data_IF_919588231445
#
_entry.id   IF_919588231445
#
_cell.length_a   1.000
_cell.length_b   1.000
_cell.length_c   1.000
_cell.angle_alpha   90.00
_cell.angle_beta   90.00
_cell.angle_gamma   90.00
#
_symmetry.space_group_name_H-M   'P 1'
#
loop_
_entity.id
_entity.type
_entity.pdbx_description
1 polymer ?
#
# COMPACT_ATOMS: atom_id res chain seq x y z
N UNK A 1 -8.82 2.79 -11.95
CA UNK A 1 -7.80 3.71 -11.16
C UNK A 1 -6.57 3.13 -11.89
N UNK A 2 -5.68 4.66 -12.56
CA UNK A 2 -4.40 4.04 -12.98
C UNK A 2 -3.08 4.57 -11.72
N UNK A 3 -2.50 4.37 -12.03
CA UNK A 3 -0.83 4.46 -11.43
C UNK A 3 -0.88 6.10 -10.33
N UNK A 4 -1.32 6.94 -11.75
CA UNK A 4 -1.24 8.40 -11.56
C UNK A 4 -2.34 8.44 -10.91
N UNK A 5 -3.42 8.42 -11.31
CA UNK A 5 -4.87 8.70 -10.32
C UNK A 5 -4.41 8.19 -8.78
N UNK A 6 -4.40 7.09 -8.65
CA UNK A 6 -3.74 6.32 -6.79
C UNK A 6 -2.98 7.00 -6.38
N UNK A 7 -1.72 7.48 -7.05
CA UNK A 7 -0.84 8.10 -6.27
C UNK A 7 -1.19 9.80 -6.23
N UNK A 8 -1.94 10.15 -7.20
CA UNK A 8 -2.76 11.47 -6.65
C UNK A 8 -3.70 11.38 -5.25
N UNK A 9 -4.40 10.76 -5.39
CA UNK A 9 -5.47 10.35 -4.07
C UNK A 9 -4.72 10.21 -3.00
N UNK A 10 -3.50 9.52 -3.57
CA UNK A 10 -2.50 9.19 -1.99
C UNK A 10 -1.58 10.20 -1.51
N UNK A 11 -1.03 11.60 -2.42
CA UNK A 11 -0.63 12.32 -2.29
C UNK A 11 0.76 11.98 -2.09
N UNK A 12 1.15 10.93 -3.25
CA UNK A 12 2.68 11.07 -3.45
C UNK A 12 2.65 10.82 -5.10
N UNK A 13 4.28 10.44 -5.65
CA UNK A 13 4.86 10.62 -6.70
C UNK A 13 4.22 8.93 -7.22
N UNK A 14 3.92 9.07 -8.46
CA UNK A 14 3.70 8.13 -9.29
C UNK A 14 4.66 7.09 -9.52
N UNK A 15 5.70 7.70 -9.57
CA UNK A 15 6.87 6.61 -9.10
C UNK A 15 7.53 6.29 -7.69
N UNK A 16 7.06 6.70 -6.53
CA UNK A 16 7.05 5.87 -5.12
C UNK A 16 5.92 4.81 -5.47
N UNK A 17 4.27 5.04 -5.89
CA UNK A 17 3.63 3.86 -6.09
C UNK A 17 4.05 2.83 -6.68
N UNK A 18 4.46 2.91 -7.79
CA UNK A 18 5.32 2.00 -9.15
C UNK A 18 6.85 1.55 -8.07
N UNK A 19 7.58 1.54 -7.03
CA UNK A 19 8.38 1.41 -6.55
C UNK A 19 7.55 0.24 -5.74
N UNK A 20 6.66 0.65 -4.58
CA UNK A 20 5.83 0.02 -3.92
C UNK A 20 5.11 -1.83 -4.47
N UNK A 21 4.41 -1.02 -5.54
CA UNK A 21 4.09 -2.15 -6.38
C UNK A 21 5.18 -3.38 -6.79
N UNK A 22 6.35 -3.32 -7.30
CA UNK A 22 7.41 -3.47 -7.66
C UNK A 22 8.57 -4.21 -6.35
N UNK A 23 7.99 -3.93 -5.22
CA UNK A 23 8.36 -4.48 -4.08
C UNK A 23 10.41 -3.68 -3.82
N UNK A 24 10.42 -2.87 -4.65
CA UNK A 24 11.58 -1.76 -4.27
C UNK A 24 11.61 -1.48 -2.82
N UNK A 25 10.61 -0.47 -2.78
CA UNK A 25 10.83 -0.73 -1.30
C UNK A 25 9.17 -0.37 -0.68
N UNK A 26 8.94 -0.49 0.69
CA UNK A 26 7.29 -0.01 1.28
C UNK A 26 6.85 1.03 1.78
N UNK A 27 5.48 1.08 1.29
CA UNK A 27 4.95 2.17 2.27
C UNK A 27 5.16 2.43 3.61
N UNK A 28 4.88 3.68 4.46
CA UNK A 28 5.06 3.34 5.66
C UNK A 28 3.48 3.66 6.60
N UNK A 29 3.68 2.73 7.86
CA UNK A 29 2.06 2.72 8.42
C UNK A 29 1.40 3.58 8.26
N UNK A 30 1.41 4.83 7.70
CA UNK A 30 0.46 5.67 7.88
C UNK A 30 -0.19 6.00 6.26
N UNK A 31 0.64 5.62 5.87
CA UNK A 31 0.71 5.24 4.06
C UNK A 31 -0.56 3.92 3.60
N UNK A 32 -0.10 2.58 4.38
CA UNK A 32 -0.92 1.36 4.55
C UNK A 32 -2.19 2.18 5.24
N UNK A 33 -2.47 2.56 6.43
CA UNK A 33 -3.48 3.52 7.10
C UNK A 33 -4.73 4.12 5.19
N UNK A 34 -4.17 4.72 4.58
CA UNK A 34 -4.76 5.47 3.84
C UNK A 34 -5.18 4.70 2.91
N UNK A 35 -4.38 3.60 2.26
CA UNK A 35 -4.72 2.43 1.31
C UNK A 35 -5.33 1.97 1.87
N UNK A 36 -6.12 0.92 3.07
CA UNK A 36 -6.92 0.38 3.79
C UNK A 36 -7.75 1.08 3.50
N UNK A 37 -8.10 2.51 4.00
CA UNK A 37 -9.05 3.47 4.19
C UNK A 37 -9.80 3.63 2.46
N UNK A 38 -9.12 3.67 1.43
CA UNK A 38 -8.88 4.08 -0.24
C UNK A 38 -10.20 2.83 -0.20
N UNK A 39 -9.56 1.41 -0.51
CA UNK A 39 -10.12 0.35 -0.53
C UNK A 39 -11.06 -0.42 0.58
N UNK A 40 -11.41 -0.05 1.42
CA UNK A 40 -12.04 -0.17 2.43
C UNK A 40 -11.99 -1.58 2.77
N UNK A 41 -10.42 -1.84 2.84
CA UNK A 41 -9.67 -2.96 3.15
C UNK A 41 -9.28 -2.70 5.03
N UNK A 42 -9.38 -4.00 5.65
CA UNK A 42 -8.89 -3.82 6.95
C UNK A 42 -7.52 -4.21 7.40
N UNK A 43 -7.14 -3.83 7.67
CA UNK A 43 -5.81 -3.78 8.35
C UNK A 43 -5.04 -5.36 8.54
N UNK A 44 -5.88 -5.67 9.70
CA UNK A 44 -6.13 -7.16 10.05
C UNK A 44 -5.85 -8.14 9.08
N UNK A 45 -6.71 -7.87 7.41
CA UNK A 45 -5.94 -8.65 6.60
C UNK A 45 -5.09 -8.69 6.02
N UNK A 46 -3.81 -7.83 6.40
CA UNK A 46 -2.79 -7.85 6.45
C UNK A 46 -2.05 -8.43 6.81
N UNK A 47 -1.87 -8.71 8.02
CA UNK A 47 -1.52 -8.79 9.21
C UNK A 47 -1.12 -10.55 9.20
N UNK A 48 -2.20 -11.01 8.90
CA UNK A 48 -2.07 -12.52 8.56
C UNK A 48 -1.41 -13.33 7.85
N UNK A 49 -0.84 -12.23 6.70
CA UNK A 49 -0.10 -13.08 5.67
C UNK A 49 1.38 -12.86 6.23
N UNK A 50 1.73 -11.53 6.94
CA UNK A 50 2.98 -11.70 7.52
C UNK A 50 3.57 -12.60 8.00
N UNK A 51 2.51 -12.66 9.12
CA UNK A 51 2.91 -14.29 10.03
C UNK A 51 3.28 -15.32 9.18
N UNK A 52 1.81 -15.86 8.70
CA UNK A 52 2.33 -16.94 7.62
C UNK A 52 3.39 -17.04 7.00
N UNK A 53 4.04 -16.00 6.61
CA UNK A 53 5.72 -16.21 5.57
C UNK A 53 6.69 -16.14 6.85
N UNK A 54 6.81 -16.10 8.16
CA UNK A 54 7.59 -16.60 9.54
C UNK A 54 7.91 -17.88 9.62
N UNK A 55 7.09 -18.83 9.00
CA UNK A 55 7.52 -20.24 9.14
C UNK A 55 8.47 -21.18 7.88
#
# INVERSE_FOLDING_TARGET
MTQEELAGELNVTRQALSNWERDVNEPDLNMLKKICFLFGVNMDDFAKEVITKME
#
